data_IF_398435480592
#
_entry.id   IF_398435480592
#
_cell.length_a   1.000
_cell.length_b   1.000
_cell.length_c   1.000
_cell.angle_alpha   90.00
_cell.angle_beta   90.00
_cell.angle_gamma   90.00
#
_symmetry.space_group_name_H-M   'P 1'
#
loop_
_entity.id
_entity.type
_entity.pdbx_description
1 polymer ?
#
# COMPACT_ATOMS: atom_id res chain seq x y z
N UNK A 1 -0.83 -10.75 -11.58
CA UNK A 1 -2.11 -11.15 -10.36
C UNK A 1 -0.84 -10.68 -9.39
N UNK A 2 -1.31 -10.06 -8.42
CA UNK A 2 0.11 -9.15 -7.30
C UNK A 2 -0.25 -10.19 -6.49
N UNK A 3 0.85 -10.38 -5.92
CA UNK A 3 0.97 -12.31 -4.99
C UNK A 3 1.34 -11.07 -3.54
N UNK A 4 1.90 -10.27 -3.14
CA UNK A 4 2.39 -9.37 -1.98
C UNK A 4 0.82 -8.73 -1.78
N UNK A 5 -0.11 -8.60 -0.62
CA UNK A 5 -0.94 -8.14 -0.15
C UNK A 5 -0.93 -6.37 0.27
N UNK A 6 -0.14 -6.03 -0.36
CA UNK A 6 -0.02 -4.63 -0.22
C UNK A 6 -1.12 -3.79 -1.10
N UNK A 7 -1.71 -3.02 -0.55
CA UNK A 7 -2.80 -1.61 -1.47
C UNK A 7 -2.03 -1.11 -2.16
N UNK A 8 -2.89 -1.10 -3.59
CA UNK A 8 -2.71 -0.52 -4.96
C UNK A 8 -2.41 0.92 -4.50
N UNK A 9 -2.58 1.63 -3.69
CA UNK A 9 -3.23 2.86 -3.13
C UNK A 9 -2.23 3.20 -1.80
N UNK A 10 -1.94 4.34 -1.89
CA UNK A 10 -1.05 5.20 -0.03
C UNK A 10 -1.29 6.76 -0.44
N UNK A 11 -2.04 6.82 1.22
CA UNK A 11 -2.29 8.15 1.80
C UNK A 11 -0.66 8.41 2.19
N UNK A 12 0.23 9.12 1.91
CA UNK A 12 1.81 9.69 1.75
C UNK A 12 1.57 10.79 2.23
N UNK A 13 2.39 11.15 3.17
CA UNK A 13 2.41 12.88 3.20
C UNK A 13 3.56 13.23 2.04
N UNK A 14 3.31 14.56 1.47
CA UNK A 14 3.99 14.97 0.30
C UNK A 14 5.67 15.24 0.82
N UNK A 15 6.17 15.04 1.70
CA UNK A 15 7.52 15.49 2.37
C UNK A 15 8.37 14.02 2.19
N UNK A 16 7.15 12.80 2.58
CA UNK A 16 7.62 11.01 2.29
C UNK A 16 7.48 10.87 1.52
N UNK A 17 6.79 11.39 0.40
CA UNK A 17 6.21 11.30 -0.91
C UNK A 17 7.60 11.75 -1.91
N UNK A 18 8.40 12.81 -1.56
CA UNK A 18 9.41 13.40 -2.08
C UNK A 18 10.24 12.65 -2.19
N UNK A 19 10.77 12.26 -0.40
CA UNK A 19 12.01 11.96 0.35
C UNK A 19 12.21 10.34 -0.77
N UNK A 20 11.45 9.23 -0.73
CA UNK A 20 11.00 8.03 -1.55
C UNK A 20 11.19 8.31 -2.92
N UNK A 21 10.49 9.35 -3.70
CA UNK A 21 10.90 9.37 -5.17
C UNK A 21 12.30 10.13 -5.30
N UNK A 22 12.84 10.87 -4.80
CA UNK A 22 13.96 11.42 -4.51
C UNK A 22 14.98 10.06 -4.41
N UNK A 23 14.90 8.95 -3.47
CA UNK A 23 15.96 8.02 -3.37
C UNK A 23 15.69 7.53 -4.18
N UNK A 24 14.52 6.35 -4.59
CA UNK A 24 14.56 5.71 -5.99
C UNK A 24 15.15 6.13 -7.18
N UNK A 25 15.07 7.58 -7.47
CA UNK A 25 15.38 8.58 -8.73
C UNK A 25 17.26 8.50 -8.22
N UNK A 26 18.04 8.19 -7.34
CA UNK A 26 19.34 8.37 -6.88
C UNK A 26 19.78 6.75 -7.50
N UNK A 27 18.99 5.93 -7.44
CA UNK A 27 19.35 4.66 -7.50
C UNK A 27 19.62 4.19 -8.95
N UNK A 28 18.52 5.30 -9.95
CA UNK A 28 18.94 5.45 -11.47
C UNK A 28 20.51 5.43 -11.78
N UNK A 29 21.13 5.21 -12.62
CA UNK A 29 22.35 5.59 -13.09
C UNK A 29 22.76 6.64 -14.19
N UNK A 30 23.69 7.70 -13.71
CA UNK A 30 23.28 9.15 -14.44
C UNK A 30 23.02 9.14 -16.19
N UNK A 31 23.91 8.38 -16.60
CA UNK A 31 23.66 8.31 -18.02
C UNK A 31 22.72 7.36 -18.28
N UNK A 32 21.72 6.85 -17.61
CA UNK A 32 20.48 6.45 -17.98
C UNK A 32 19.44 7.31 -17.45
N UNK A 33 19.63 8.27 -16.72
CA UNK A 33 18.46 9.61 -16.36
C UNK A 33 17.78 10.20 -17.55
N UNK A 34 16.69 9.93 -18.11
CA UNK A 34 16.01 10.53 -18.86
C UNK A 34 15.17 11.88 -18.88
N UNK A 35 15.09 12.49 -17.21
CA UNK A 35 14.91 13.99 -16.64
C UNK A 35 15.90 14.04 -15.64
N UNK A 36 16.21 15.38 -15.25
CA UNK A 36 16.58 15.47 -14.04
C UNK A 36 15.61 15.73 -13.01
N UNK A 37 16.30 15.78 -11.77
CA UNK A 37 15.45 15.28 -10.53
C UNK A 37 14.11 16.02 -10.45
N UNK A 38 14.27 17.78 -10.62
CA UNK A 38 13.04 18.57 -10.92
C UNK A 38 11.97 18.62 -11.89
N UNK A 39 12.68 17.69 -12.68
CA UNK A 39 11.28 17.48 -14.20
C UNK A 39 10.66 16.48 -13.17
N UNK A 40 11.71 15.13 -13.02
CA UNK A 40 11.48 14.10 -12.39
C UNK A 40 9.99 14.26 -11.05
N UNK A 41 10.28 15.50 -10.40
CA UNK A 41 9.28 15.47 -9.42
C UNK A 41 7.85 16.22 -10.10
N UNK A 42 8.18 17.54 -10.90
CA UNK A 42 6.68 17.84 -11.84
C UNK A 42 6.31 16.72 -12.30
N UNK A 43 7.04 15.36 -13.48
CA UNK A 43 6.72 14.09 -13.64
C UNK A 43 5.55 13.55 -12.79
N UNK A 44 6.13 13.17 -11.35
CA UNK A 44 5.33 12.90 -10.59
C UNK A 44 4.24 13.74 -9.54
N UNK A 45 4.04 14.75 -9.63
CA UNK A 45 3.00 15.87 -9.38
C UNK A 45 2.23 15.59 -10.39
N UNK A 46 2.36 15.83 -11.93
CA UNK A 46 1.56 15.04 -12.90
C UNK A 46 1.14 13.76 -12.90
N UNK A 47 1.98 13.13 -12.54
CA UNK A 47 1.29 11.36 -12.14
C UNK A 47 0.27 10.95 -11.20
N UNK A 48 0.51 11.96 -9.96
CA UNK A 48 -0.80 12.03 -9.02
C UNK A 48 -1.69 13.04 -9.47
N UNK A 49 -1.70 13.56 -10.80
CA UNK A 49 -2.91 13.98 -10.81
C UNK A 49 -3.22 15.49 -10.05
N UNK A 50 -2.06 16.15 -9.92
CA UNK A 50 -1.48 17.86 -9.59
C UNK A 50 -1.40 18.46 -10.74
N UNK A 51 -1.29 19.95 -11.18
CA UNK A 51 -1.42 20.55 -12.07
C UNK A 51 0.33 21.30 -11.97
N UNK A 52 0.91 20.75 -11.16
CA UNK A 52 2.83 21.30 -10.64
C UNK A 52 2.67 20.88 -9.41
N UNK A 53 4.07 20.54 -9.26
CA UNK A 53 5.03 20.06 -8.00
C UNK A 53 4.43 21.17 -7.02
N UNK A 54 4.22 22.67 -7.23
CA UNK A 54 4.19 23.42 -6.29
C UNK A 54 2.92 22.93 -5.67
N UNK A 55 1.70 22.79 -6.21
CA UNK A 55 0.60 22.44 -5.74
C UNK A 55 0.19 21.10 -5.46
N UNK A 56 1.42 20.12 -5.47
CA UNK A 56 1.33 19.12 -4.91
C UNK A 56 2.07 19.11 -3.59
N UNK A 57 3.33 19.84 -3.62
CA UNK A 57 4.02 20.20 -2.39
C UNK A 57 3.13 21.19 -0.91
N UNK A 58 2.31 22.04 -1.37
CA UNK A 58 1.00 22.69 -0.80
C UNK A 58 0.27 21.39 -0.31
N UNK A 59 0.22 20.62 -0.63
CA UNK A 59 -0.76 19.33 0.32
C UNK A 59 0.20 18.48 1.51
N UNK A 60 -0.86 18.46 2.85
CA UNK A 60 -0.01 17.73 3.94
C UNK A 60 0.29 16.39 3.40
N UNK A 61 -1.14 15.84 3.07
CA UNK A 61 -1.11 14.24 2.21
C UNK A 61 -1.36 14.21 0.62
N UNK A 62 -0.95 13.02 0.16
CA UNK A 62 -1.89 13.01 -1.45
C UNK A 62 -2.00 11.21 -1.58
N UNK A 63 -3.03 11.09 -2.70
CA UNK A 63 -3.40 9.86 -2.88
C UNK A 63 -2.76 9.63 -4.03
N UNK A 64 -1.76 8.62 -3.77
CA UNK A 64 -0.98 8.07 -5.37
C UNK A 64 -1.08 6.72 -5.45
N UNK A 65 -1.31 6.01 -6.32
CA UNK A 65 -1.52 4.70 -7.13
C UNK A 65 -0.10 4.15 -7.04
N UNK A 66 0.59 3.29 -6.60
CA UNK A 66 1.75 2.30 -6.64
C UNK A 66 1.84 2.89 -8.51
N UNK A 67 1.19 2.25 -9.29
CA UNK A 67 1.17 2.23 -10.97
C UNK A 67 1.79 3.82 -11.23
N UNK A 68 1.24 4.63 -10.52
CA UNK A 68 1.32 6.32 -10.59
C UNK A 68 2.87 6.83 -10.98
N UNK A 69 3.22 6.33 -9.52
CA UNK A 69 4.84 6.49 -8.82
C UNK A 69 5.33 5.38 -9.72
N UNK A 70 5.34 4.32 -9.82
CA UNK A 70 6.27 3.73 -10.76
C UNK A 70 6.07 4.61 -12.18
N UNK A 71 5.24 4.69 -12.99
CA UNK A 71 5.33 5.41 -14.60
C UNK A 71 6.16 6.81 -14.37
N UNK A 72 6.16 7.74 -13.10
CA UNK A 72 6.68 8.68 -12.22
C UNK A 72 8.10 8.35 -12.47
N UNK A 73 8.77 7.09 -12.42
CA UNK A 73 10.67 6.81 -11.91
C UNK A 73 10.50 6.42 -13.50
N UNK A 74 9.58 5.53 -14.33
CA UNK A 74 9.90 4.90 -15.42
C UNK A 74 10.26 6.49 -16.25
N UNK A 75 9.64 7.29 -15.78
CA UNK A 75 10.12 8.30 -16.81
C UNK A 75 11.46 8.74 -16.71
N UNK A 76 11.59 8.76 -15.49
CA UNK A 76 13.03 9.28 -15.50
C UNK A 76 14.32 8.20 -16.21
N UNK A 77 13.71 6.62 -16.43
CA UNK A 77 15.08 6.24 -16.76
C UNK A 77 15.01 5.37 -15.97
N UNK A 78 14.20 4.76 -14.81
CA UNK A 78 13.92 3.59 -14.00
C UNK A 78 13.43 2.33 -14.71
N UNK A 79 13.65 1.46 -15.11
CA UNK A 79 13.57 0.04 -15.93
C UNK A 79 12.38 -0.22 -15.05
N UNK A 80 10.96 -0.56 -14.67
CA UNK A 80 10.21 -1.32 -14.49
C UNK A 80 10.64 -1.65 -12.60
N UNK A 81 10.40 -0.72 -12.02
CA UNK A 81 10.46 -0.93 -10.46
C UNK A 81 9.39 -2.21 -10.69
N UNK A 82 9.80 -2.88 -9.60
CA UNK A 82 8.86 -3.98 -9.08
C UNK A 82 7.61 -3.36 -8.41
N UNK A 83 6.30 -4.21 -8.44
CA UNK A 83 5.68 -3.54 -7.27
C UNK A 83 5.43 -3.35 -6.15
N UNK A 84 5.78 -4.65 -5.84
CA UNK A 84 6.18 -4.86 -3.81
C UNK A 84 7.44 -3.09 -3.39
N UNK A 85 8.47 -3.15 -4.35
CA UNK A 85 9.59 -2.31 -4.22
C UNK A 85 8.85 -1.41 -3.92
N UNK A 86 8.07 -0.39 -5.16
CA UNK A 86 7.10 0.33 -5.11
C UNK A 86 6.23 0.77 -4.15
N UNK A 87 5.30 -0.38 -3.41
CA UNK A 87 4.71 -0.70 -2.10
C UNK A 87 5.38 -0.08 -0.98
N UNK A 88 6.39 -0.49 -0.37
CA UNK A 88 7.37 -0.82 0.30
C UNK A 88 7.93 1.22 0.06
N UNK A 89 8.24 1.25 -0.70
CA UNK A 89 8.87 2.97 -1.02
C UNK A 89 7.50 3.87 -0.43
N UNK A 90 5.91 3.84 -1.29
CA UNK A 90 4.56 4.16 -0.33
C UNK A 90 4.35 3.86 0.87
N UNK A 91 4.81 2.80 1.95
CA UNK A 91 4.28 3.07 3.24
C UNK A 91 3.03 2.08 2.67
N UNK A 92 2.83 1.70 2.02
CA UNK A 92 1.18 0.75 1.28
C UNK A 92 1.06 0.00 2.70
N UNK A 93 -0.30 0.46 3.17
CA UNK A 93 -1.17 -0.43 3.88
C UNK A 93 -1.40 -2.33 3.64
N UNK A 94 -1.11 -3.32 4.51
CA UNK A 94 -1.71 -4.75 4.20
C UNK A 94 -3.21 -4.63 4.20
N UNK A 95 -3.77 -5.01 3.42
CA UNK A 95 -5.03 -5.45 2.38
C UNK A 95 -5.26 -7.10 2.52
N UNK A 96 -6.35 -7.71 3.02
CA UNK A 96 -6.77 -9.10 2.77
C UNK A 96 -8.17 -8.76 2.85
N UNK A 97 -8.59 -8.70 1.62
CA UNK A 97 -10.15 -8.82 1.26
C UNK A 97 -11.11 -9.54 1.55
N UNK A 98 -12.23 -9.60 2.31
CA UNK A 98 -12.75 -10.61 2.36
C UNK A 98 -13.12 -11.72 1.58
N UNK A 99 -12.97 -12.69 1.61
CA UNK A 99 -13.22 -13.74 0.43
C UNK A 99 -11.81 -14.04 -0.46
N UNK A 100 -11.26 -13.23 -0.58
CA UNK A 100 -9.55 -13.20 -1.35
C UNK A 100 -8.64 -13.93 -0.88
N UNK A 101 -8.47 -14.52 0.14
CA UNK A 101 -7.66 -15.70 0.49
C UNK A 101 -7.22 -15.51 1.76
N UNK A 102 -6.02 -16.20 2.62
CA UNK A 102 -5.76 -16.15 4.12
C UNK A 102 -4.44 -15.45 3.65
N UNK A 103 -4.02 -14.08 4.53
CA UNK A 103 -3.06 -13.40 4.82
C UNK A 103 -1.99 -14.35 5.57
N UNK A 104 -0.43 -14.20 4.62
CA UNK A 104 0.39 -14.94 5.25
C UNK A 104 1.80 -14.25 5.24
N UNK A 105 2.74 -15.15 6.02
CA UNK A 105 3.80 -14.64 6.07
C UNK A 105 4.38 -15.60 5.93
N UNK A 106 6.05 -15.38 5.25
CA UNK A 106 6.88 -16.38 4.81
C UNK A 106 8.29 -16.82 5.78
N UNK A 107 8.67 -17.34 5.97
CA UNK A 107 9.75 -17.90 6.87
C UNK A 107 10.73 -18.47 5.92
N UNK A 108 12.11 -18.25 6.00
CA UNK A 108 13.20 -19.07 5.35
C UNK A 108 14.47 -18.93 5.88
N UNK A 109 14.98 -19.97 6.42
CA UNK A 109 16.57 -20.20 7.00
C UNK A 109 16.33 -19.39 8.48
N UNK A 110 14.75 -19.61 8.86
CA UNK A 110 15.23 -19.28 10.62
C UNK A 110 14.76 -17.29 10.15
N UNK A 111 14.44 -16.87 9.29
CA UNK A 111 14.40 -15.17 8.81
C UNK A 111 12.73 -15.14 8.33
N UNK A 112 12.29 -14.43 9.31
CA UNK A 112 10.87 -13.65 9.36
C UNK A 112 10.92 -13.18 7.80
N UNK A 113 10.35 -12.99 6.97
CA UNK A 113 10.14 -12.40 5.82
C UNK A 113 9.12 -11.20 5.99
N UNK A 114 9.64 -10.18 5.33
CA UNK A 114 8.76 -8.50 6.07
C UNK A 114 7.24 -8.34 4.64
N UNK A 115 7.40 -9.48 3.88
CA UNK A 115 6.41 -8.61 2.64
C UNK A 115 5.21 -10.04 3.03
N UNK A 116 4.28 -8.97 3.40
CA UNK A 116 2.55 -9.93 2.98
C UNK A 116 2.40 -10.64 2.10
N UNK A 117 1.62 -11.43 2.11
CA UNK A 117 1.61 -12.43 0.93
C UNK A 117 -0.02 -12.96 0.65
N UNK A 118 -0.70 -13.46 -0.32
CA UNK A 118 -1.75 -13.73 -0.36
C UNK A 118 -1.49 -15.25 -0.64
N UNK A 119 -2.26 -15.69 -0.21
CA UNK A 119 -1.76 -17.94 -0.03
C UNK A 119 -2.12 -17.80 -1.78
N UNK A 120 -3.14 -17.15 -1.89
CA UNK A 120 -3.09 -17.92 -3.48
C UNK A 120 -3.32 -16.92 -4.70
N UNK A 121 -2.00 -16.93 -5.55
CA UNK A 121 -1.16 -18.32 -5.82
C UNK A 121 0.01 -18.02 -4.75
N UNK A 122 0.61 -18.45 -3.86
CA UNK A 122 1.57 -18.89 -3.00
C UNK A 122 2.76 -18.64 -4.07
N UNK A 123 3.70 -16.87 -4.04
CA UNK A 123 5.03 -17.20 -4.59
C UNK A 123 6.31 -18.39 -4.11
N UNK A 124 6.82 -18.59 -5.34
CA UNK A 124 7.77 -19.79 -5.04
C UNK A 124 8.86 -18.79 -4.31
N UNK A 125 9.43 -18.84 -3.32
CA UNK A 125 10.36 -18.49 -2.88
C UNK A 125 11.55 -19.80 -1.73
N UNK A 126 12.52 -19.78 -2.48
CA UNK A 126 13.44 -20.85 -1.94
C UNK A 126 13.49 -20.95 -0.70
N UNK A 127 13.58 -22.63 -0.06
CA UNK A 127 13.77 -23.08 1.46
C UNK A 127 12.28 -22.68 2.36
N UNK A 128 11.57 -20.91 1.54
CA UNK A 128 10.56 -20.84 2.53
C UNK A 128 9.42 -21.52 2.92
N UNK A 129 8.84 -21.79 3.85
CA UNK A 129 7.53 -21.78 4.33
C UNK A 129 6.87 -20.71 4.69
N UNK A 130 5.65 -21.13 4.10
CA UNK A 130 4.19 -19.74 4.44
C UNK A 130 3.05 -20.42 6.06
N UNK A 131 2.98 -19.37 6.18
CA UNK A 131 2.66 -19.54 7.66
C UNK A 131 1.00 -18.63 7.26
N UNK A 132 -0.22 -19.34 7.35
CA UNK A 132 -1.58 -18.49 7.63
C UNK A 132 -1.92 -17.73 8.58
N UNK A 133 -2.15 -16.27 8.86
CA UNK A 133 -2.50 -15.25 9.59
C UNK A 133 -3.73 -15.55 9.82
N UNK A 134 -4.68 -15.72 10.99
CA UNK A 134 -6.13 -16.07 11.40
C UNK A 134 -6.93 -14.74 11.10
N UNK A 135 -7.37 -14.82 9.35
CA UNK A 135 -8.36 -13.81 9.53
C UNK A 135 -9.80 -13.90 9.41
N UNK A 136 -10.69 -13.11 9.48
CA UNK A 136 -12.34 -13.65 9.20
C UNK A 136 -12.65 -13.14 8.00
N UNK A 137 -12.63 -13.85 7.35
CA UNK A 137 -13.27 -14.55 5.69
C UNK A 137 -14.27 -13.38 5.29
N UNK A 138 -15.39 -12.94 6.34
CA UNK A 138 -16.28 -12.01 6.07
C UNK A 138 -15.61 -10.54 6.02
N UNK A 139 -14.70 -10.31 7.00
CA UNK A 139 -14.69 -9.03 7.09
C UNK A 139 -13.60 -8.95 6.22
N UNK A 140 -12.35 -9.80 5.99
CA UNK A 140 -10.99 -9.12 5.72
C UNK A 140 -10.34 -8.39 6.85
N UNK A 141 -8.49 -8.14 6.36
CA UNK A 141 -8.08 -7.69 7.27
C UNK A 141 -7.31 -7.07 6.67
N UNK A 142 -7.17 -5.35 7.41
CA UNK A 142 -6.96 -3.99 7.35
C UNK A 142 -5.66 -3.81 8.37
N UNK A 143 -4.75 -3.39 7.77
CA UNK A 143 -3.23 -2.74 8.50
C UNK A 143 -2.72 -1.39 7.98
N UNK A 144 -2.07 -0.75 8.89
CA UNK A 144 -1.12 0.25 7.97
C UNK A 144 -0.22 -0.23 8.32
N UNK A 145 1.00 0.23 7.31
CA UNK A 145 2.23 -0.50 6.82
C UNK A 145 3.15 -0.15 8.23
N UNK A 146 2.68 0.39 9.30
CA UNK A 146 3.57 0.92 10.60
C UNK A 146 3.32 -0.48 11.74
N UNK A 147 1.58 -0.57 11.47
CA UNK A 147 1.17 -1.95 12.29
C UNK A 147 1.68 -3.19 11.60
N UNK A 148 2.01 -3.60 10.36
CA UNK A 148 2.25 -4.63 9.63
C UNK A 148 3.93 -4.48 10.03
N UNK A 149 4.50 -3.59 10.45
CA UNK A 149 5.84 -3.27 10.62
C UNK A 149 6.72 -4.09 11.93
N UNK A 150 5.33 -3.23 12.83
CA UNK A 150 5.59 -3.80 14.29
C UNK A 150 5.10 -5.36 14.81
N UNK A 151 4.32 -5.61 13.88
CA UNK A 151 4.05 -7.22 13.84
C UNK A 151 4.88 -7.76 13.18
N UNK A 152 5.69 -8.09 12.22
CA UNK A 152 6.98 -8.19 11.54
C UNK A 152 8.57 -8.30 12.98
N UNK A 153 8.65 -7.08 13.46
CA UNK A 153 9.37 -6.96 14.44
C UNK A 153 9.38 -7.64 15.65
N UNK A 154 7.56 -7.92 15.96
CA UNK A 154 7.59 -8.52 17.51
C UNK A 154 8.15 -10.20 16.64
N UNK A 155 7.70 -10.92 15.65
CA UNK A 155 7.89 -12.00 15.27
C UNK A 155 9.64 -12.14 15.43
N UNK A 156 10.10 -11.54 15.00
CA UNK A 156 11.60 -11.46 14.40
C UNK A 156 12.30 -11.95 16.13
N UNK A 157 11.66 -10.98 16.88
CA UNK A 157 12.47 -11.01 18.39
C UNK A 157 11.85 -11.67 19.31
N UNK A 158 11.01 -12.40 19.12
CA UNK A 158 10.00 -14.04 19.83
C UNK A 158 9.95 -15.34 19.24
N UNK A 159 10.13 -15.78 17.28
CA UNK A 159 10.02 -16.52 17.49
C UNK A 159 11.65 -17.30 17.75
N UNK A 160 11.17 -18.74 18.60
CA UNK A 160 11.97 -19.61 18.47
C UNK A 160 12.52 -20.94 17.61
N UNK A 161 13.19 -20.77 16.75
CA UNK A 161 13.19 -21.64 15.55
C UNK A 161 13.24 -22.98 15.99
N UNK A 162 13.99 -23.06 17.62
CA UNK A 162 14.46 -24.20 17.90
C UNK A 162 13.16 -25.19 18.34
N UNK A 163 12.13 -24.30 18.51
CA UNK A 163 10.49 -24.96 18.80
C UNK A 163 10.08 -25.84 18.04
N UNK A 164 9.63 -26.81 18.22
CA UNK A 164 8.84 -27.25 17.07
C UNK A 164 6.76 -27.06 16.86
N UNK A 165 7.16 -25.64 17.35
CA UNK A 165 5.63 -25.10 17.65
C UNK A 165 5.52 -23.68 17.06
N UNK A 166 6.18 -23.33 15.90
CA UNK A 166 6.33 -22.08 14.90
C UNK A 166 4.58 -21.20 14.64
N UNK A 167 4.37 -22.53 14.06
CA UNK A 167 2.68 -22.27 13.71
C UNK A 167 1.83 -21.60 15.55
N UNK A 168 2.07 -22.10 16.63
CA UNK A 168 1.28 -21.47 17.73
C UNK A 168 1.85 -19.88 18.01
N UNK A 169 3.11 -20.11 17.89
CA UNK A 169 3.91 -18.55 18.04
C UNK A 169 3.65 -17.49 17.18
N UNK A 170 3.38 -17.60 16.52
CA UNK A 170 2.53 -16.57 14.96
C UNK A 170 1.49 -16.66 15.36
N UNK A 171 0.82 -17.39 15.63
CA UNK A 171 -1.11 -17.35 16.25
C UNK A 171 -0.79 -16.32 17.13
N UNK A 172 0.33 -17.03 18.69
CA UNK A 172 0.06 -15.62 19.53
C UNK A 172 0.33 -14.21 19.45
N UNK A 173 1.42 -14.25 18.74
CA UNK A 173 1.42 -12.91 18.33
C UNK A 173 0.53 -12.18 17.62
N UNK A 174 0.51 -12.75 16.74
CA UNK A 174 -0.94 -12.25 15.83
C UNK A 174 -1.76 -12.23 16.72
N UNK A 175 -2.32 -12.82 17.44
CA UNK A 175 -3.83 -12.72 18.10
C UNK A 175 -3.78 -11.21 19.13
N UNK A 176 -2.49 -10.93 19.44
CA UNK A 176 -2.07 -9.72 19.88
C UNK A 176 -2.32 -8.57 19.12
N UNK A 177 -2.44 -8.21 17.47
CA UNK A 177 -3.25 -7.89 16.52
C UNK A 177 -4.08 -7.78 16.45
N UNK A 178 -4.98 -6.34 16.06
CA UNK A 178 -6.14 -5.60 16.23
C UNK A 178 -6.20 -5.05 15.06
N UNK A 179 -6.17 -5.73 14.23
CA UNK A 179 -6.60 -5.73 12.13
C UNK A 179 -8.10 -4.82 12.24
N UNK A 180 -7.70 -3.40 11.50
CA UNK A 180 -9.63 -3.28 11.32
C UNK A 180 -10.85 -4.24 10.16
N UNK A 181 -11.57 -4.06 10.38
CA UNK A 181 -12.08 -4.39 8.66
C UNK A 181 -11.91 -4.27 7.94
N UNK A 182 -11.54 -4.64 6.34
CA UNK A 182 -11.77 -4.17 4.96
C UNK A 182 -13.53 -4.54 4.34
N UNK A 183 -14.34 -4.78 5.25
CA UNK A 183 -16.04 -5.51 5.03
C UNK A 183 -16.92 -4.37 5.12
N UNK A 184 -16.56 -3.33 6.19
CA UNK A 184 -17.13 -2.15 6.61
C UNK A 184 -16.74 -0.74 6.22
N UNK A 185 -17.62 -0.30 5.71
CA UNK A 185 -17.73 0.90 4.82
C UNK A 185 -18.03 2.15 5.90
N UNK A 186 -17.03 2.93 6.25
CA UNK A 186 -17.37 3.83 7.46
C UNK A 186 -16.94 5.33 6.71
N UNK A 187 -17.91 6.17 6.18
CA UNK A 187 -18.04 7.30 6.00
C UNK A 187 -18.26 8.38 7.24
N UNK A 188 -17.50 9.38 7.36
CA UNK A 188 -17.60 10.34 8.12
C UNK A 188 -18.43 11.37 8.09
N UNK A 189 -18.99 11.70 7.04
CA UNK A 189 -20.38 12.62 6.44
C UNK A 189 -21.14 12.13 5.29
N UNK A 190 -21.95 12.43 4.82
CA UNK A 190 -23.25 11.92 3.53
C UNK A 190 -22.13 12.52 2.61
N UNK A 191 -21.52 12.13 1.34
CA UNK A 191 -20.72 13.37 0.25
C UNK A 191 -22.42 13.89 -0.54
N UNK A 192 -21.60 15.15 -1.19
CA UNK A 192 -22.78 15.44 -1.89
C UNK A 192 -22.28 14.88 -3.49
N UNK A 193 -22.77 13.78 -3.64
CA UNK A 193 -22.65 13.02 -4.96
C UNK A 193 -22.82 14.37 -6.61
N UNK A 194 -23.82 14.92 -6.38
CA UNK A 194 -24.12 15.97 -7.29
C UNK A 194 -22.64 16.74 -7.57
N UNK A 195 -22.13 16.90 -6.22
CA UNK A 195 -21.29 17.90 -6.60
C UNK A 195 -19.94 17.27 -7.07
N UNK A 196 -19.64 16.21 -6.49
CA UNK A 196 -18.68 15.19 -7.12
C UNK A 196 -18.48 14.92 -8.24
N UNK A 197 -19.48 14.92 -9.33
CA UNK A 197 -19.82 14.48 -11.17
C UNK A 197 -18.87 15.72 -11.62
N UNK A 198 -18.90 17.19 -10.80
CA UNK A 198 -18.33 17.94 -11.34
C UNK A 198 -16.97 18.01 -10.86
N UNK A 199 -16.26 17.61 -10.53
CA UNK A 199 -14.97 17.24 -9.96
C UNK A 199 -13.68 17.03 -10.98
N UNK A 200 -12.83 17.39 -10.79
CA UNK A 200 -11.05 17.51 -11.15
C UNK A 200 -11.13 16.04 -10.31
N UNK A 201 -10.27 15.28 -10.91
CA UNK A 201 -9.39 13.73 -10.40
C UNK A 201 -8.95 14.17 -8.92
N UNK A 202 -7.73 15.60 -9.18
CA UNK A 202 -7.28 16.14 -8.29
C UNK A 202 -8.30 16.52 -6.39
N UNK A 203 -9.67 17.09 -6.99
CA UNK A 203 -10.61 17.05 -6.44
C UNK A 203 -11.50 16.15 -5.77
N UNK A 204 -11.66 15.04 -6.13
CA UNK A 204 -12.34 13.53 -5.98
C UNK A 204 -11.43 12.91 -5.29
N UNK A 205 -9.90 13.35 -5.44
CA UNK A 205 -8.90 12.26 -4.84
C UNK A 205 -8.91 12.74 -2.95
N UNK A 206 -8.43 14.35 -3.19
CA UNK A 206 -8.87 14.89 -1.56
C UNK A 206 -10.04 14.33 -1.11
N UNK A 207 -11.22 14.62 -1.82
CA UNK A 207 -12.46 14.07 -0.78
C UNK A 207 -12.47 12.85 -0.26
N UNK A 208 -11.63 11.95 -1.37
CA UNK A 208 -11.25 10.18 -1.00
C UNK A 208 -10.63 10.25 0.35
N UNK A 209 -9.57 10.92 0.34
CA UNK A 209 -8.53 11.41 1.62
C UNK A 209 -9.53 12.20 3.16
N UNK A 210 -10.52 13.07 3.04
CA UNK A 210 -11.15 13.49 3.62
C UNK A 210 -12.38 12.23 4.32
N UNK A 211 -12.54 11.62 3.60
CA UNK A 211 -13.62 10.34 3.93
C UNK A 211 -12.62 8.86 4.45
N UNK A 212 -11.49 9.20 4.22
CA UNK A 212 -10.20 8.15 5.25
C UNK A 212 -10.50 8.21 6.54
N UNK A 213 -10.32 7.34 7.11
CA UNK A 213 -10.93 7.35 8.45
C UNK A 213 -10.40 5.56 9.20
N UNK A 214 -11.76 4.99 9.21
CA UNK A 214 -11.69 3.60 9.50
C UNK A 214 -12.42 2.89 8.49
N UNK A 215 -11.61 3.18 7.46
CA UNK A 215 -11.99 2.19 6.14
C UNK A 215 -10.58 2.42 5.20
N UNK A 216 -10.48 1.30 4.93
CA UNK A 216 -9.09 1.42 3.79
C UNK A 216 -9.60 2.39 2.72
N UNK A 217 -8.91 3.44 1.87
CA UNK A 217 -8.31 3.81 0.99
C UNK A 217 -8.89 3.32 -0.34
N UNK A 218 -8.27 2.83 -0.69
CA UNK A 218 -8.87 1.84 -1.81
C UNK A 218 -10.38 1.40 -2.04
N UNK A 219 -11.12 1.16 -0.49
CA UNK A 219 -12.52 0.28 -0.87
C UNK A 219 -13.23 1.89 -1.08
N UNK A 220 -12.71 2.92 0.07
CA UNK A 220 -13.23 4.54 -0.81
C UNK A 220 -13.27 4.75 -1.96
N UNK A 221 -11.96 4.40 -2.61
CA UNK A 221 -11.96 4.94 -3.92
C UNK A 221 -12.89 4.59 -4.58
N UNK A 222 -12.69 3.13 -4.97
CA UNK A 222 -13.92 2.26 -5.60
C UNK A 222 -15.50 2.57 -5.49
N UNK A 223 -15.66 2.73 -3.87
CA UNK A 223 -17.39 2.84 -3.80
C UNK A 223 -17.42 4.29 -4.30
N UNK A 224 -17.00 4.93 -4.09
CA UNK A 224 -16.92 6.59 -4.59
C UNK A 224 -16.96 6.75 -6.45
N UNK A 225 -16.09 5.73 -6.72
CA UNK A 225 -15.85 5.70 -8.59
C UNK A 225 -17.27 5.01 -8.92
N UNK A 226 -17.37 4.32 -8.46
CA UNK A 226 -18.58 2.99 -8.43
C UNK A 226 -20.24 3.63 -8.46
N UNK A 227 -19.83 5.02 -7.84
CA UNK A 227 -21.46 5.71 -7.76
C UNK A 227 -21.22 6.56 -8.84
N UNK A 228 -20.27 7.20 -9.38
CA UNK A 228 -20.09 8.42 -10.59
C UNK A 228 -20.16 7.78 -11.69
N UNK A 229 -20.01 6.10 -12.01
CA UNK A 229 -20.36 5.60 -12.94
C UNK A 229 -21.53 5.46 -13.37
N UNK A 230 -22.80 5.29 -12.21
CA UNK A 230 -23.82 5.04 -12.31
C UNK A 230 -24.75 6.16 -12.52
N UNK A 231 -24.62 7.40 -12.11
CA UNK A 231 -25.28 8.73 -12.75
C UNK A 231 -25.40 9.02 -14.45
#
# INVERSE_FOLDING_TARGET
MNVDAYSDFSEISTSKLRTAFKCAYRNIPKEQRGLSLNQGYQKLANCAQFSSFEAMNAQDSVLITVNEFSRALASCGYTKPSGLYVSKLLECDVLCMSLSGNLCIAITDNVVIDTPFLMSPSPYIPNAKFYTLSVDASDGAWLTFDEWQDFIEKLRNTIDFELDDIESQISDIWDSVSPDCCGELFLSEVPNYEEMETYSEGKFRQTVLDYSGHTPISLIYDYFTALSGRM
#
